data_IF_979317203985
#
_entry.id   IF_979317203985
#
_cell.length_a   1.000
_cell.length_b   1.000
_cell.length_c   1.000
_cell.angle_alpha   90.00
_cell.angle_beta   90.00
_cell.angle_gamma   90.00
#
_symmetry.space_group_name_H-M   'P 1'
#
loop_
_entity.id
_entity.type
_entity.pdbx_description
1 polymer ?
#
# COMPACT_ATOMS: atom_id res chain seq x y z
N UNK A 1 -20.75 -6.22 -11.37
CA UNK A 1 -19.59 -6.10 -12.26
C UNK A 1 -19.25 -7.65 -12.97
N UNK A 2 -18.47 -7.34 -13.73
CA UNK A 2 -17.70 -8.45 -14.44
C UNK A 2 -16.54 -9.38 -13.41
N UNK A 3 -17.12 -10.63 -12.77
CA UNK A 3 -15.60 -11.02 -11.98
C UNK A 3 -14.52 -10.49 -12.14
N UNK A 4 -14.21 -10.59 -13.73
CA UNK A 4 -12.52 -10.70 -14.18
C UNK A 4 -12.44 -9.13 -13.31
N UNK A 5 -12.91 -7.97 -13.17
CA UNK A 5 -12.69 -6.98 -12.62
C UNK A 5 -12.74 -6.87 -11.30
N UNK A 6 -13.29 -7.83 -10.56
CA UNK A 6 -13.26 -8.20 -8.75
C UNK A 6 -12.29 -9.07 -8.83
N UNK A 7 -11.67 -9.89 -9.68
CA UNK A 7 -10.38 -10.36 -9.55
C UNK A 7 -8.81 -9.48 -9.77
N UNK A 8 -9.00 -8.51 -10.70
CA UNK A 8 -8.13 -7.35 -10.99
C UNK A 8 -8.15 -6.91 -9.72
N UNK A 9 -8.92 -6.20 -9.52
CA UNK A 9 -8.95 -4.74 -7.94
C UNK A 9 -8.41 -5.74 -7.02
N UNK A 10 -8.66 -7.33 -6.26
CA UNK A 10 -7.92 -8.12 -5.76
C UNK A 10 -6.73 -8.08 -5.59
N UNK A 11 -6.17 -8.08 -6.90
CA UNK A 11 -4.52 -8.27 -7.50
C UNK A 11 -4.36 -7.10 -7.33
N UNK A 12 -4.69 -6.39 -7.73
CA UNK A 12 -3.98 -4.90 -7.18
C UNK A 12 -3.90 -4.76 -5.47
N UNK A 13 -4.75 -4.85 -4.77
CA UNK A 13 -4.69 -4.53 -3.88
C UNK A 13 -3.18 -5.01 -3.08
N UNK A 14 -3.45 -6.37 -3.72
CA UNK A 14 -2.51 -7.34 -3.01
C UNK A 14 -0.85 -6.76 -3.35
N UNK A 15 -0.90 -6.26 -4.45
CA UNK A 15 0.31 -5.55 -5.00
C UNK A 15 0.68 -4.39 -4.20
N UNK A 16 -0.68 -3.70 -4.03
CA UNK A 16 -0.07 -2.41 -3.24
C UNK A 16 0.09 -2.79 -1.94
N UNK A 17 -0.08 -3.50 -0.93
CA UNK A 17 0.03 -4.37 0.11
C UNK A 17 1.53 -4.25 0.51
N UNK A 18 2.05 -5.44 -0.64
CA UNK A 18 3.52 -5.57 -0.76
C UNK A 18 4.45 -4.55 -1.22
N UNK A 19 4.22 -3.22 -1.60
CA UNK A 19 4.88 -2.34 -2.45
C UNK A 19 4.86 -1.52 -0.98
N UNK A 20 3.68 -1.14 -0.27
CA UNK A 20 3.26 -0.62 0.59
C UNK A 20 4.29 -0.60 1.84
N UNK A 21 4.65 -2.48 2.22
CA UNK A 21 5.13 -2.68 3.67
C UNK A 21 6.76 -2.86 2.98
N UNK A 22 7.16 -2.78 2.25
CA UNK A 22 8.38 -3.01 1.29
C UNK A 22 8.86 -1.43 1.53
N UNK A 23 8.01 -0.29 1.41
CA UNK A 23 8.44 1.56 1.97
C UNK A 23 8.40 1.12 3.10
N UNK A 24 8.19 0.95 4.24
CA UNK A 24 7.71 0.60 5.70
C UNK A 24 9.60 -0.06 6.03
N UNK A 25 9.62 -1.14 5.08
CA UNK A 25 10.77 -1.94 5.49
C UNK A 25 12.01 -0.93 5.32
N UNK A 26 11.93 -0.59 4.42
CA UNK A 26 13.16 0.58 3.98
C UNK A 26 13.39 1.58 4.79
N UNK A 27 11.86 2.23 5.16
CA UNK A 27 11.91 3.57 5.87
C UNK A 27 12.66 3.17 7.35
N UNK A 28 12.65 1.79 8.03
CA UNK A 28 13.05 1.43 9.43
C UNK A 28 14.68 0.83 8.77
N UNK A 29 14.90 0.51 7.91
CA UNK A 29 16.31 0.51 7.78
C UNK A 29 17.14 1.48 7.27
N UNK A 30 16.22 2.95 6.90
CA UNK A 30 16.99 4.15 6.87
C UNK A 30 16.90 4.67 8.06
N UNK A 31 16.66 4.23 9.35
CA UNK A 31 16.18 4.79 10.63
C UNK A 31 17.46 4.36 11.45
N UNK A 32 17.45 2.93 11.08
CA UNK A 32 18.57 2.54 11.66
C UNK A 32 19.86 2.57 12.12
N UNK A 33 20.24 3.12 9.93
CA UNK A 33 21.70 4.04 9.76
C UNK A 33 21.84 4.95 10.03
N UNK A 34 20.69 5.78 10.76
CA UNK A 34 20.45 7.40 10.87
C UNK A 34 20.31 8.07 9.84
N UNK A 35 19.48 7.99 8.40
CA UNK A 35 19.32 8.31 7.36
C UNK A 35 18.01 8.62 7.50
N UNK A 36 18.03 10.22 8.20
CA UNK A 36 16.31 10.46 8.81
C UNK A 36 15.65 10.81 7.75
N UNK A 37 16.43 11.65 6.16
CA UNK A 37 15.82 12.54 4.77
C UNK A 37 15.14 11.18 4.41
N UNK A 38 16.16 9.77 3.96
CA UNK A 38 15.35 8.61 3.56
C UNK A 38 13.95 8.30 4.19
N UNK A 39 14.79 7.69 5.22
CA UNK A 39 13.51 7.85 6.08
C UNK A 39 11.91 8.16 6.19
N UNK A 40 12.13 9.86 6.50
CA UNK A 40 10.50 10.17 6.14
C UNK A 40 10.45 10.38 5.03
N UNK A 41 11.24 10.19 3.62
CA UNK A 41 10.65 10.57 2.42
C UNK A 41 10.01 8.58 1.85
N UNK A 42 10.57 8.14 2.63
CA UNK A 42 9.54 6.31 2.56
C UNK A 42 8.78 5.84 3.07
N UNK A 43 8.50 6.85 4.43
CA UNK A 43 7.38 6.70 5.26
C UNK A 43 6.57 7.59 4.60
N UNK A 44 6.39 8.48 4.11
CA UNK A 44 5.65 9.67 3.45
C UNK A 44 4.96 8.75 1.85
N UNK A 45 5.73 8.13 1.48
CA UNK A 45 4.99 7.06 0.34
C UNK A 45 4.66 6.14 0.74
N UNK A 46 5.04 5.57 1.96
CA UNK A 46 4.25 3.78 2.28
C UNK A 46 3.04 4.98 2.90
N UNK A 47 2.51 5.75 3.77
CA UNK A 47 1.18 6.06 4.07
C UNK A 47 0.52 6.79 2.96
N UNK A 48 0.76 6.79 2.22
CA UNK A 48 -0.16 7.58 0.61
C UNK A 48 -0.91 6.37 -0.33
N UNK A 49 0.36 5.19 -0.07
CA UNK A 49 0.18 4.01 -0.52
C UNK A 49 -1.18 3.17 0.18
N UNK A 50 -0.46 3.43 1.58
CA UNK A 50 -1.16 3.11 2.64
C UNK A 50 -3.06 3.29 2.56
N UNK A 51 -3.20 4.88 2.41
CA UNK A 51 -4.58 5.53 2.40
C UNK A 51 -5.18 4.89 0.68
N UNK A 52 -3.95 4.79 -0.52
CA UNK A 52 -5.00 4.29 -1.64
C UNK A 52 -5.49 2.50 -1.53
N UNK A 53 -4.91 1.80 -0.47
CA UNK A 53 -5.09 0.67 -0.35
C UNK A 53 -6.75 0.54 0.36
N UNK A 54 -6.39 1.88 1.92
CA UNK A 54 -8.09 1.69 2.10
C UNK A 54 -8.87 1.94 1.26
N UNK A 55 -8.85 2.71 0.30
CA UNK A 55 -9.54 3.52 -0.70
C UNK A 55 -10.29 1.75 -1.83
N UNK A 56 -9.28 1.67 -1.95
CA UNK A 56 -9.14 0.14 -2.99
C UNK A 56 -9.97 -0.78 -2.15
N UNK A 57 -10.19 -1.31 -0.58
CA UNK A 57 -10.85 -2.07 0.50
C UNK A 57 -11.90 -1.77 0.22
N UNK A 58 -12.31 -0.37 0.59
CA UNK A 58 -13.68 0.22 0.58
C UNK A 58 -14.29 -0.30 -0.57
N UNK A 59 -13.55 0.31 -1.95
CA UNK A 59 -14.71 -0.35 -3.19
C UNK A 59 -14.36 -1.77 -3.15
N UNK A 60 -14.44 -2.44 -2.73
CA UNK A 60 -13.80 -4.28 -3.06
C UNK A 60 -15.06 -4.25 -2.14
N UNK A 61 -15.02 -3.98 -0.93
CA UNK A 61 -16.48 -4.71 -0.04
C UNK A 61 -17.90 -3.91 -0.39
N UNK A 62 -17.49 -2.81 -0.90
CA UNK A 62 -19.12 -2.60 -1.42
C UNK A 62 -19.48 -3.38 -2.37
N UNK A 63 -18.48 -3.81 -3.31
CA UNK A 63 -18.94 -4.86 -4.60
C UNK A 63 -18.91 -6.48 -4.16
N UNK A 64 -18.90 -7.13 -2.60
CA UNK A 64 -19.23 -8.19 -1.94
C UNK A 64 -20.12 -7.90 -1.28
N UNK A 65 -20.97 -6.88 -1.03
CA UNK A 65 -22.28 -6.75 -0.38
C UNK A 65 -23.23 -6.73 -1.55
#
# INVERSE_FOLDING_TARGET
>A
MKQTTFDALNRLYAKLEELTRELYNLADDALEIGDFEDASLLQSRAAILYEQMENLDAVISELEG
#
